data_IF_990683424796
#
_entry.id   IF_990683424796
#
_cell.length_a   1.000
_cell.length_b   1.000
_cell.length_c   1.000
_cell.angle_alpha   90.00
_cell.angle_beta   90.00
_cell.angle_gamma   90.00
#
_symmetry.space_group_name_H-M   'P 1'
#
loop_
_entity.id
_entity.type
_entity.pdbx_description
1 polymer ?
#
# COMPACT_ATOMS: atom_id res chain seq x y z
N UNK A 1 -20.75 1.74 2.92
CA UNK A 1 -20.63 2.17 1.89
C UNK A 1 -19.91 3.66 1.78
N UNK A 2 -19.15 4.01 1.15
CA UNK A 2 -18.78 5.53 1.02
C UNK A 2 -17.55 6.03 0.91
N UNK A 3 -16.13 5.35 1.54
CA UNK A 3 -15.27 6.04 2.09
C UNK A 3 -14.02 5.89 1.09
N UNK A 4 -14.22 4.82 0.35
CA UNK A 4 -12.83 4.68 -0.46
C UNK A 4 -12.94 5.37 -2.03
N UNK A 5 -14.06 5.36 -2.37
CA UNK A 5 -13.91 5.93 -3.63
C UNK A 5 -13.35 7.96 -3.76
N UNK A 6 -13.54 8.59 -2.76
CA UNK A 6 -13.16 9.60 -2.27
C UNK A 6 -11.74 10.17 -2.29
N UNK A 7 -10.63 9.36 -1.35
CA UNK A 7 -9.71 9.37 -1.31
C UNK A 7 -8.83 8.29 -2.54
N UNK A 8 -9.49 7.67 -3.99
CA UNK A 8 -8.66 7.01 -4.78
C UNK A 8 -8.60 8.05 -5.89
N UNK A 9 -9.63 9.21 -6.11
CA UNK A 9 -9.94 10.05 -6.83
C UNK A 9 -8.74 11.55 -6.53
N UNK A 10 -9.00 11.98 -5.16
CA UNK A 10 -8.18 13.24 -4.93
C UNK A 10 -6.70 12.44 -4.57
N UNK A 11 -6.11 11.34 -4.21
CA UNK A 11 -4.91 11.10 -4.40
C UNK A 11 -4.38 10.59 -6.09
N UNK A 12 -5.32 10.36 -7.04
CA UNK A 12 -5.17 10.63 -8.23
C UNK A 12 -4.70 11.94 -8.52
N UNK A 13 -5.71 13.09 -8.23
CA UNK A 13 -5.21 14.49 -8.76
C UNK A 13 -4.49 14.78 -7.99
N UNK A 14 -3.79 14.08 -7.01
CA UNK A 14 -2.59 15.13 -6.03
C UNK A 14 -0.78 14.33 -6.41
N UNK A 15 -1.14 13.45 -6.71
CA UNK A 15 -0.13 12.32 -7.35
C UNK A 15 0.49 12.32 -8.76
N UNK A 16 -0.32 12.78 -9.21
CA UNK A 16 -0.20 11.86 -11.38
C UNK A 16 1.00 13.59 -11.91
N UNK A 17 1.35 13.12 -12.90
CA UNK A 17 1.99 13.73 -13.49
C UNK A 17 3.47 13.81 -13.41
N UNK A 18 3.61 13.10 -12.08
CA UNK A 18 5.24 13.48 -11.70
C UNK A 18 6.63 12.17 -12.29
N UNK A 19 7.85 12.35 -12.62
CA UNK A 19 8.56 11.38 -12.54
C UNK A 19 8.45 10.32 -12.12
N UNK A 20 8.77 9.08 -12.77
CA UNK A 20 8.96 7.70 -12.68
C UNK A 20 10.14 7.60 -10.97
N UNK A 21 11.36 8.12 -11.11
CA UNK A 21 11.65 8.69 -10.10
C UNK A 21 11.08 9.05 -8.48
N UNK A 22 9.94 10.01 -8.99
CA UNK A 22 9.39 10.36 -7.33
C UNK A 22 8.55 9.29 -7.13
N UNK A 23 8.21 8.61 -8.04
CA UNK A 23 7.35 7.48 -7.05
C UNK A 23 8.14 6.60 -6.66
N UNK A 24 9.18 5.89 -7.41
CA UNK A 24 10.18 5.34 -6.42
C UNK A 24 10.91 5.20 -5.83
N UNK A 25 11.26 6.50 -5.62
CA UNK A 25 12.23 7.50 -4.06
C UNK A 25 11.22 7.13 -2.80
N UNK A 26 9.87 7.69 -3.27
CA UNK A 26 8.77 7.36 -2.19
C UNK A 26 8.24 6.29 -1.81
N UNK A 27 8.61 5.44 -2.52
CA UNK A 27 8.02 3.98 -2.38
C UNK A 27 9.31 3.18 -1.25
N UNK A 28 10.69 4.18 -1.44
CA UNK A 28 11.83 3.41 -0.73
C UNK A 28 11.69 3.84 0.73
N UNK A 29 11.66 5.42 0.56
CA UNK A 29 11.16 5.96 1.81
C UNK A 29 10.24 5.13 2.74
N UNK A 30 9.00 4.98 1.89
CA UNK A 30 8.52 4.63 3.58
C UNK A 30 8.87 3.24 3.54
N UNK A 31 9.49 1.96 2.46
CA UNK A 31 9.95 0.66 3.14
C UNK A 31 10.66 1.13 4.14
N UNK A 32 11.95 1.97 3.94
CA UNK A 32 12.87 1.84 4.89
C UNK A 32 12.84 2.36 6.21
N UNK A 33 11.29 3.40 6.14
CA UNK A 33 10.55 3.40 7.54
C UNK A 33 9.95 2.66 8.36
N UNK A 34 8.79 1.72 7.25
CA UNK A 34 8.24 0.58 7.85
C UNK A 34 9.27 -0.56 8.15
N UNK A 35 10.57 -0.95 7.45
CA UNK A 35 11.05 -1.93 8.63
C UNK A 35 12.27 -1.63 9.21
N UNK A 36 12.54 -0.04 9.70
CA UNK A 36 12.97 0.53 10.74
C UNK A 36 11.88 0.03 12.22
N UNK A 37 10.96 0.82 11.91
CA UNK A 37 9.41 0.61 12.70
C UNK A 37 9.33 -0.96 13.18
N UNK A 38 9.34 -1.61 12.25
CA UNK A 38 8.64 -3.00 12.31
C UNK A 38 10.17 -4.33 13.24
N UNK A 39 11.25 -3.75 12.97
CA UNK A 39 12.44 -3.80 13.79
C UNK A 39 12.36 -3.61 15.29
N UNK A 40 11.41 -2.69 15.59
CA UNK A 40 11.09 -2.13 17.24
C UNK A 40 10.07 -2.90 17.61
N UNK A 41 8.89 -3.77 16.76
CA UNK A 41 8.16 -4.53 17.46
C UNK A 41 8.47 -6.03 17.88
N UNK A 42 8.16 -6.38 18.89
CA UNK A 42 7.82 -7.45 19.19
C UNK A 42 6.71 -8.51 18.36
N UNK A 43 6.83 -10.01 18.85
CA UNK A 43 5.77 -10.53 17.80
C UNK A 43 4.11 -10.48 18.99
N UNK A 44 4.57 -10.31 20.05
CA UNK A 44 3.36 -10.13 20.55
C UNK A 44 3.03 -8.87 20.24
N UNK A 45 3.58 -7.66 19.91
CA UNK A 45 2.63 -6.89 19.05
C UNK A 45 1.95 -6.87 18.12
N UNK A 46 2.38 -8.30 17.55
CA UNK A 46 0.95 -8.60 16.14
C UNK A 46 -0.51 -8.97 16.53
N UNK A 47 -0.42 -9.77 17.70
CA UNK A 47 -1.58 -10.02 18.15
C UNK A 47 -2.37 -8.94 19.04
N UNK A 48 -1.68 -7.82 19.17
CA UNK A 48 -2.25 -6.66 19.52
C UNK A 48 -4.19 -6.59 19.64
N UNK A 49 -4.85 -6.06 19.92
CA UNK A 49 -6.01 -5.75 19.22
C UNK A 49 -6.25 -4.43 18.51
N UNK A 50 -6.67 -4.06 18.05
CA UNK A 50 -6.27 -2.89 16.87
C UNK A 50 -7.56 -2.92 16.01
N UNK A 51 -8.62 -1.90 16.60
CA UNK A 51 -9.77 -1.74 15.61
C UNK A 51 -9.58 -0.99 14.09
N UNK A 52 -10.05 -1.51 13.00
CA UNK A 52 -9.81 -1.29 11.72
C UNK A 52 -10.93 -1.11 11.24
N UNK A 53 -11.46 -0.25 10.32
CA UNK A 53 -13.01 -0.09 10.15
C UNK A 53 -13.90 -0.26 10.66
N UNK A 54 -13.79 0.41 11.60
CA UNK A 54 -14.72 -0.05 13.37
C UNK A 54 -15.03 -1.59 13.53
N UNK A 55 -13.91 -2.46 12.95
CA UNK A 55 -14.18 -3.70 13.23
C UNK A 55 -12.84 -4.02 13.83
N UNK A 56 -13.11 -5.21 15.17
CA UNK A 56 -12.13 -5.81 15.80
C UNK A 56 -10.83 -6.61 14.54
N UNK A 57 -9.79 -6.27 15.22
CA UNK A 57 -8.93 -6.53 14.23
C UNK A 57 -7.61 -6.88 14.73
N UNK A 58 -6.39 -7.32 14.39
CA UNK A 58 -4.86 -7.03 15.34
C UNK A 58 -4.03 -6.57 14.15
N UNK A 59 -3.19 -5.87 14.90
CA UNK A 59 -1.55 -5.72 14.15
C UNK A 59 -1.34 -6.54 12.90
N UNK A 60 -1.56 -7.93 13.26
CA UNK A 60 -0.86 -8.77 12.42
C UNK A 60 -2.00 -8.96 10.84
N UNK A 61 -3.21 -8.70 10.95
CA UNK A 61 -4.10 -8.74 10.10
C UNK A 61 -3.86 -7.66 9.27
N UNK A 62 -3.56 -6.51 9.76
CA UNK A 62 -3.54 -5.22 9.50
C UNK A 62 -1.88 -5.15 8.23
N UNK A 63 -1.15 -5.53 9.00
CA UNK A 63 -0.09 -5.29 7.97
C UNK A 63 0.21 -6.59 6.92
N UNK A 64 -0.55 -7.67 7.42
CA UNK A 64 -0.67 -9.00 6.38
C UNK A 64 -1.44 -8.21 5.11
N UNK A 65 -2.58 -7.67 5.64
CA UNK A 65 -3.40 -6.36 4.16
C UNK A 65 -2.68 -5.87 3.80
N UNK A 66 -1.73 -4.86 4.23
CA UNK A 66 -0.48 -3.68 3.52
C UNK A 66 0.12 -4.74 2.51
N UNK A 67 0.52 -5.69 3.31
CA UNK A 67 1.94 -6.99 1.97
C UNK A 67 0.49 -7.71 1.17
N UNK A 68 -0.56 -8.05 1.35
CA UNK A 68 -1.20 -8.57 0.15
C UNK A 68 -1.51 -7.52 -0.91
N UNK A 69 -2.34 -6.38 -0.71
CA UNK A 69 -2.38 -5.28 -1.68
C UNK A 69 -1.58 -4.63 -2.52
N UNK A 70 -0.52 -4.77 -1.79
CA UNK A 70 0.63 -4.43 -2.54
C UNK A 70 1.08 -5.35 -3.44
N UNK A 71 1.04 -6.93 -3.36
CA UNK A 71 1.27 -7.96 -4.48
C UNK A 71 -0.03 -7.79 -5.51
N UNK A 72 -0.93 -7.58 -4.98
CA UNK A 72 -1.95 -7.44 -6.32
C UNK A 72 -1.74 -6.34 -7.09
N UNK A 73 -1.81 -5.03 -6.41
CA UNK A 73 -1.19 -4.02 -7.30
C UNK A 73 -0.28 -4.05 -8.41
N UNK A 74 0.62 -4.71 -7.86
CA UNK A 74 1.79 -4.81 -8.66
C UNK A 74 1.50 -6.55 -9.67
N UNK A 75 0.59 -7.05 -9.61
CA UNK A 75 -0.20 -7.74 -10.71
C UNK A 75 -0.43 -6.77 -11.45
N UNK A 76 -1.78 -6.13 -11.14
CA UNK A 76 -2.17 -4.99 -11.98
C UNK A 76 -1.24 -4.26 -12.56
N UNK A 77 -0.42 -3.85 -11.89
CA UNK A 77 0.31 -3.17 -12.90
C UNK A 77 1.40 -3.78 -14.33
N UNK A 78 1.69 -5.36 -14.30
CA UNK A 78 2.29 -5.91 -14.62
C UNK A 78 1.15 -6.20 -16.05
N UNK A 79 0.12 -6.55 -15.61
CA UNK A 79 -1.16 -6.63 -16.41
C UNK A 79 -1.10 -5.32 -17.43
N UNK A 80 -1.36 -3.94 -16.62
CA UNK A 80 -1.83 -2.69 -17.75
C UNK A 80 -0.24 -2.48 -18.69
N UNK A 81 1.10 -3.14 -18.16
CA UNK A 81 2.18 -2.90 -18.49
C UNK A 81 2.11 -3.67 -20.53
N UNK A 82 1.88 -4.68 -20.02
CA UNK A 82 1.59 -5.60 -21.59
C UNK A 82 0.51 -5.21 -22.16
N UNK A 83 -0.35 -4.93 -21.76
CA UNK A 83 -1.55 -4.05 -22.77
C UNK A 83 -0.80 -2.76 -23.60
N UNK A 84 -0.20 -2.01 -22.65
CA UNK A 84 0.56 -0.85 -23.66
C UNK A 84 1.78 -1.00 -24.39
N UNK A 85 2.48 -2.15 -24.11
CA UNK A 85 3.40 -2.53 -24.97
C UNK A 85 3.02 -3.51 -26.52
N UNK A 86 1.57 -4.07 -26.31
CA UNK A 86 0.73 -4.81 -27.51
C UNK A 86 0.18 -3.58 -27.79
N UNK A 87 -0.33 -2.23 -27.75
CA UNK A 87 -0.64 -1.16 -28.13
C UNK A 87 0.15 -0.44 -28.74
N UNK A 88 1.43 -0.42 -28.93
CA UNK A 88 2.48 0.20 -29.35
C UNK A 88 3.05 -0.46 -31.03
#
# INVERSE_FOLDING_TARGET
MGSSICTRDRGRQEIKGQPLEYYLERLDKVRERTLRELKSRSDEWLYEERPWDGLPSNNFFIWFHVFEDEINHRGQIRWLRRRAEESL
#
